data_IF_181914672900
#
_entry.id   IF_181914672900
#
_cell.length_a   1.000
_cell.length_b   1.000
_cell.length_c   1.000
_cell.angle_alpha   90.00
_cell.angle_beta   90.00
_cell.angle_gamma   90.00
#
_symmetry.space_group_name_H-M   'P 1'
#
loop_
_entity.id
_entity.type
_entity.pdbx_description
1 polymer ?
#
# COMPACT_ATOMS: atom_id res chain seq x y z
N UNK A 1 24.01 20.20 4.49
CA UNK A 1 23.55 20.65 3.18
C UNK A 1 21.89 19.79 2.66
N UNK A 2 21.35 20.39 3.03
CA UNK A 2 20.04 19.41 3.06
C UNK A 2 19.24 19.64 1.58
N UNK A 3 19.75 19.09 0.53
CA UNK A 3 19.32 18.59 -0.63
C UNK A 3 17.61 18.85 -0.87
N UNK A 4 17.55 19.98 -1.03
CA UNK A 4 16.04 19.95 -1.23
C UNK A 4 15.24 19.34 -2.48
N UNK A 5 14.45 18.54 -2.50
CA UNK A 5 13.67 17.84 -2.83
C UNK A 5 13.51 18.18 -4.46
N UNK A 6 14.09 18.42 -5.42
CA UNK A 6 13.93 19.26 -6.80
C UNK A 6 12.33 19.49 -6.88
N UNK A 7 11.38 18.46 -6.57
CA UNK A 7 9.95 18.56 -6.16
C UNK A 7 9.13 18.43 -5.77
N UNK A 8 8.29 19.74 -5.17
CA UNK A 8 7.49 19.67 -3.65
C UNK A 8 6.71 18.71 -3.92
N UNK A 9 6.62 18.53 -2.50
CA UNK A 9 5.79 17.33 -2.12
C UNK A 9 4.37 17.71 -2.06
N UNK A 10 3.69 17.55 -2.63
CA UNK A 10 2.04 17.95 -2.49
C UNK A 10 1.48 17.16 -1.50
N UNK A 11 1.72 15.26 -1.65
CA UNK A 11 0.83 14.56 -0.66
C UNK A 11 1.83 13.59 0.04
N UNK A 12 1.69 13.08 1.12
CA UNK A 12 2.53 12.55 2.11
C UNK A 12 1.75 11.41 2.32
N UNK A 13 2.16 9.79 1.91
CA UNK A 13 1.42 8.63 2.20
C UNK A 13 2.02 8.15 3.42
N UNK A 14 1.54 7.85 4.40
CA UNK A 14 2.16 7.21 5.60
C UNK A 14 1.21 5.66 5.47
N UNK A 15 2.61 4.51 5.97
CA UNK A 15 1.71 3.05 5.73
C UNK A 15 2.94 2.56 6.57
N UNK A 16 1.88 1.82 7.74
CA UNK A 16 2.19 0.73 8.56
C UNK A 16 1.49 -0.36 7.69
N UNK A 17 2.28 -1.80 7.52
CA UNK A 17 2.23 -2.84 7.46
C UNK A 17 1.96 -3.62 8.95
N UNK A 18 0.71 -4.27 8.92
CA UNK A 18 0.63 -4.83 10.30
C UNK A 18 0.35 -6.42 9.98
N UNK A 19 0.67 -6.73 8.59
CA UNK A 19 0.57 -8.52 8.66
C UNK A 19 0.66 -8.12 6.85
N UNK A 20 2.18 -8.84 6.41
CA UNK A 20 1.97 -9.34 5.17
C UNK A 20 2.75 -10.71 4.86
N UNK A 21 2.19 -11.90 5.29
CA UNK A 21 2.31 -12.94 4.68
C UNK A 21 1.82 -14.20 4.09
N UNK A 22 1.85 -15.44 4.02
CA UNK A 22 1.24 -16.30 2.74
C UNK A 22 2.38 -17.40 2.82
N UNK A 23 1.27 -18.58 2.46
CA UNK A 23 1.55 -19.87 2.16
C UNK A 23 1.80 -20.43 1.05
N UNK A 24 2.53 -21.47 0.33
CA UNK A 24 2.19 -21.70 -0.91
C UNK A 24 0.65 -22.76 -1.28
N UNK A 25 -0.01 -22.64 -2.14
CA UNK A 25 -1.12 -23.38 -1.83
C UNK A 25 -2.38 -23.05 -1.22
N UNK A 26 -2.11 -21.87 -0.83
CA UNK A 26 -3.00 -20.93 0.29
C UNK A 26 -3.22 -19.54 -0.26
N UNK A 27 -3.09 -19.18 0.43
CA UNK A 27 -3.47 -17.00 0.28
C UNK A 27 -2.11 -16.52 0.85
N UNK A 28 -2.02 -15.32 0.40
CA UNK A 28 -1.31 -14.24 1.10
C UNK A 28 -2.44 -12.76 1.93
N UNK A 29 -2.04 -12.88 3.07
CA UNK A 29 -2.81 -11.66 3.58
C UNK A 29 -1.82 -10.25 3.93
N UNK A 30 -2.31 -9.26 3.06
CA UNK A 30 -1.94 -8.33 3.85
C UNK A 30 -3.02 -7.62 4.73
N UNK A 31 -2.48 -6.88 5.65
CA UNK A 31 -3.14 -6.18 6.18
C UNK A 31 -2.50 -4.11 6.70
N UNK A 32 -2.59 -3.54 6.40
CA UNK A 32 -1.89 -2.21 6.62
C UNK A 32 -2.95 -1.23 7.28
N UNK A 33 -2.34 -0.31 7.55
CA UNK A 33 -2.64 0.89 8.19
C UNK A 33 -2.42 2.43 7.23
N UNK A 34 -2.91 3.17 6.87
CA UNK A 34 -2.55 4.16 5.68
C UNK A 34 -3.29 5.37 6.31
N UNK A 35 -2.58 6.38 5.72
CA UNK A 35 -3.30 7.66 5.56
C UNK A 35 -2.02 8.46 4.62
N UNK A 36 -3.11 9.55 3.73
CA UNK A 36 -2.44 10.28 2.95
C UNK A 36 -2.87 11.98 3.69
N UNK A 37 -1.89 12.95 3.75
CA UNK A 37 -1.80 14.02 4.09
C UNK A 37 -1.57 14.56 3.02
N UNK A 38 -2.49 15.85 2.95
CA UNK A 38 -1.90 17.48 2.03
C UNK A 38 -0.58 18.17 2.55
N UNK A 39 0.38 18.17 2.45
CA UNK A 39 1.88 18.81 2.92
C UNK A 39 1.35 20.91 3.04
N UNK A 40 0.72 21.08 2.25
CA UNK A 40 0.56 22.58 2.61
C UNK A 40 0.21 22.65 3.53
N UNK A 41 -0.94 22.07 4.26
CA UNK A 41 -1.37 22.30 5.04
C UNK A 41 -1.63 21.63 6.43
N UNK A 42 -0.83 20.61 6.06
CA UNK A 42 -0.82 19.18 7.33
C UNK A 42 -2.29 18.72 7.71
N UNK A 43 -2.81 18.59 6.49
CA UNK A 43 -4.41 18.11 6.81
C UNK A 43 -4.09 16.79 6.07
N UNK A 44 -4.93 15.53 6.92
CA UNK A 44 -5.55 14.41 7.11
C UNK A 44 -6.31 14.12 5.45
N UNK A 45 -6.52 14.11 4.67
CA UNK A 45 -7.40 13.81 3.64
C UNK A 45 -7.90 12.44 3.77
N UNK A 46 -7.37 11.30 4.13
CA UNK A 46 -7.92 10.16 3.98
C UNK A 46 -6.77 9.33 5.07
N UNK A 47 -7.59 8.74 6.21
CA UNK A 47 -7.08 7.36 7.00
C UNK A 47 -7.32 6.25 7.46
N UNK A 48 -7.33 5.08 6.86
CA UNK A 48 -8.01 3.90 6.45
C UNK A 48 -6.48 2.69 7.04
N UNK A 49 -7.71 1.52 7.25
CA UNK A 49 -7.21 0.47 7.87
C UNK A 49 -7.71 -0.55 6.29
N UNK A 50 -7.14 -1.42 5.86
CA UNK A 50 -7.00 -2.28 4.63
C UNK A 50 -6.42 -3.88 5.13
N UNK A 51 -7.40 -4.91 4.77
CA UNK A 51 -7.07 -5.95 4.65
C UNK A 51 -7.32 -6.85 3.35
N UNK A 52 -6.68 -7.14 2.97
CA UNK A 52 -6.32 -8.22 1.65
C UNK A 52 -5.83 -9.36 1.41
N UNK A 53 -6.57 -9.86 0.62
CA UNK A 53 -6.02 -11.52 0.53
C UNK A 53 -6.41 -11.96 -0.69
N UNK A 54 -5.50 -12.61 -1.24
CA UNK A 54 -4.86 -13.28 -2.61
C UNK A 54 -4.77 -14.52 -2.66
N UNK A 55 -5.46 -15.49 -3.34
CA UNK A 55 -5.01 -16.76 -3.50
C UNK A 55 -3.56 -16.87 -4.34
N UNK A 56 -3.19 -17.94 -3.63
CA UNK A 56 -2.18 -18.53 -4.35
C UNK A 56 -2.04 -19.51 -5.17
N UNK A 57 -2.35 -18.79 -6.73
CA UNK A 57 -2.78 -19.84 -7.80
C UNK A 57 -1.28 -20.56 -7.98
N UNK A 58 -0.90 -21.28 -7.26
CA UNK A 58 0.20 -22.33 -7.69
C UNK A 58 1.02 -23.33 -6.46
N UNK A 59 1.55 -24.22 -7.26
CA UNK A 59 2.56 -24.79 -5.75
C UNK A 59 3.79 -24.40 -5.69
N UNK A 60 4.28 -23.46 -6.14
CA UNK A 60 5.83 -22.82 -5.80
C UNK A 60 5.82 -20.92 -5.90
N UNK A 61 7.41 -21.02 -5.57
CA UNK A 61 7.43 -19.43 -4.54
C UNK A 61 6.90 -18.58 -5.49
N UNK A 62 6.82 -18.51 -7.28
CA UNK A 62 6.80 -17.54 -7.88
C UNK A 62 5.13 -17.61 -8.13
N UNK A 63 4.34 -18.58 -7.59
CA UNK A 63 3.04 -18.29 -7.38
C UNK A 63 2.45 -17.22 -5.92
N UNK A 64 3.18 -17.86 -5.18
CA UNK A 64 3.56 -17.10 -3.39
C UNK A 64 3.71 -15.57 -3.74
N UNK A 65 4.75 -14.90 -4.41
CA UNK A 65 5.54 -13.93 -4.47
C UNK A 65 4.70 -13.29 -5.83
N UNK A 66 4.05 -13.88 -6.84
CA UNK A 66 2.79 -13.00 -7.40
C UNK A 66 1.53 -12.65 -6.79
N UNK A 67 1.33 -13.48 -6.13
CA UNK A 67 0.02 -13.26 -5.23
C UNK A 67 0.10 -11.96 -3.88
N UNK A 68 1.54 -12.31 -3.15
CA UNK A 68 2.08 -11.16 -2.66
C UNK A 68 2.55 -9.42 -3.64
N UNK A 69 2.42 -9.25 -4.66
CA UNK A 69 2.64 -8.41 -5.12
C UNK A 69 0.97 -7.95 -5.67
N UNK A 70 0.26 -9.06 -6.01
CA UNK A 70 -1.05 -8.55 -6.37
C UNK A 70 -1.77 -7.81 -5.26
N UNK A 71 -1.56 -8.53 -3.55
CA UNK A 71 -1.87 -7.90 -2.79
C UNK A 71 -1.30 -6.33 -2.69
N UNK A 72 -0.23 -6.20 -2.71
CA UNK A 72 0.33 -4.58 -2.42
C UNK A 72 -0.33 -3.71 -3.91
N UNK A 73 -0.43 -4.42 -4.79
CA UNK A 73 -0.97 -3.81 -6.10
C UNK A 73 -2.59 -3.45 -5.63
N UNK A 74 -3.22 -4.40 -5.31
CA UNK A 74 -4.31 -3.83 -4.22
C UNK A 74 -4.47 -2.94 -3.41
N UNK A 75 -3.46 -2.83 -2.70
CA UNK A 75 -3.54 -1.65 -1.57
C UNK A 75 -2.94 -0.47 -1.92
N UNK A 76 -2.02 -0.19 -3.01
CA UNK A 76 -1.23 0.75 -3.66
C UNK A 76 -2.97 1.49 -4.49
N UNK A 77 -3.87 0.91 -5.24
CA UNK A 77 -4.95 1.53 -5.54
C UNK A 77 -5.69 2.04 -4.96
N UNK A 78 -6.03 1.46 -3.82
CA UNK A 78 -7.05 2.00 -2.67
C UNK A 78 -5.94 3.33 -1.53
N UNK A 79 -5.19 3.13 -1.70
CA UNK A 79 -4.20 4.26 -1.72
C UNK A 79 -4.70 5.69 -2.55
N UNK A 80 -4.06 4.97 -4.02
CA UNK A 80 -4.18 6.17 -5.01
C UNK A 80 -5.78 7.09 -5.23
N UNK A 81 -6.35 6.07 -5.42
CA UNK A 81 -7.99 6.20 -4.88
C UNK A 81 -8.33 7.52 -4.15
N UNK A 82 -7.87 7.50 -2.80
CA UNK A 82 -7.70 8.58 -1.70
C UNK A 82 -7.27 9.43 -1.82
N UNK A 83 -6.30 9.73 -3.10
CA UNK A 83 -5.78 11.13 -3.69
C UNK A 83 -6.19 11.82 -4.53
N UNK A 84 -6.67 12.91 -3.67
CA UNK A 84 -7.82 14.13 -5.06
C UNK A 84 -7.05 14.03 -6.44
N UNK A 85 -7.85 13.51 -7.58
CA UNK A 85 -7.69 14.02 -8.44
C UNK A 85 -7.70 15.68 -8.90
N UNK A 86 -6.57 15.98 -9.58
CA UNK A 86 -6.67 17.73 -9.50
C UNK A 86 -7.24 18.16 -10.90
#
# INVERSE_FOLDING_TARGET
GGDAYPFPVEYRVGVDLLRFEGAIGESVTLAARWSVHREEDKKILSARESNLKEPVEGRDYEALVGAMSRALAGLSREIAAAIPVQ
#
